data_IF_300997530360
#
_entry.id   IF_300997530360
#
_cell.length_a   1.000
_cell.length_b   1.000
_cell.length_c   1.000
_cell.angle_alpha   90.00
_cell.angle_beta   90.00
_cell.angle_gamma   90.00
#
_symmetry.space_group_name_H-M   'P 1'
#
loop_
_entity.id
_entity.type
_entity.pdbx_description
1 polymer ?
#
# COMPACT_ATOMS: atom_id res chain seq x y z
N UNK A 1 5.70 46.00 -38.75
CA UNK A 1 4.75 44.06 -38.77
C UNK A 1 6.10 43.56 -38.84
N UNK A 2 6.74 43.13 -37.81
CA UNK A 2 7.69 42.03 -37.57
C UNK A 2 7.35 40.35 -36.98
N UNK A 3 7.47 39.60 -37.51
CA UNK A 3 6.97 38.56 -37.82
C UNK A 3 7.06 37.42 -36.63
N UNK A 4 5.73 36.88 -35.89
CA UNK A 4 6.06 35.92 -34.62
C UNK A 4 7.68 35.33 -34.65
N UNK A 5 7.94 35.29 -33.60
CA UNK A 5 9.11 34.14 -33.17
C UNK A 5 8.55 33.21 -32.99
N UNK A 6 9.32 32.03 -34.06
CA UNK A 6 9.23 30.44 -33.60
C UNK A 6 9.74 30.03 -32.80
N UNK A 7 9.42 29.62 -31.72
CA UNK A 7 9.81 29.18 -31.02
C UNK A 7 10.02 27.46 -31.04
N UNK A 8 11.35 27.37 -31.38
CA UNK A 8 12.02 26.10 -31.60
C UNK A 8 12.00 25.19 -30.37
N UNK A 9 10.44 24.46 -30.02
CA UNK A 9 11.49 23.48 -28.89
C UNK A 9 12.41 22.60 -29.67
N UNK A 10 13.15 22.76 -29.04
CA UNK A 10 14.34 21.60 -29.34
C UNK A 10 13.70 20.24 -28.71
N UNK A 11 12.90 19.49 -29.47
CA UNK A 11 13.05 18.55 -28.88
C UNK A 11 14.57 17.57 -28.51
N UNK A 12 14.05 17.27 -26.82
CA UNK A 12 14.72 16.74 -26.57
C UNK A 12 15.46 15.32 -26.78
N UNK A 13 16.66 14.69 -26.48
CA UNK A 13 17.03 13.84 -27.62
C UNK A 13 16.48 12.48 -27.05
N UNK A 14 15.89 11.62 -28.28
CA UNK A 14 15.45 10.12 -27.63
C UNK A 14 16.05 9.83 -26.57
N UNK A 15 16.21 9.49 -25.16
CA UNK A 15 16.32 8.89 -23.92
C UNK A 15 16.16 7.37 -24.38
N UNK A 16 17.37 6.61 -24.19
CA UNK A 16 17.02 5.59 -24.78
C UNK A 16 16.44 4.64 -23.35
N UNK A 17 15.01 4.08 -23.91
CA UNK A 17 14.66 4.03 -22.33
C UNK A 17 14.93 2.87 -21.73
N UNK A 18 15.92 2.01 -22.07
CA UNK A 18 16.79 1.24 -21.51
C UNK A 18 17.34 1.58 -20.55
N UNK A 19 18.28 2.82 -20.71
CA UNK A 19 19.10 3.22 -19.54
C UNK A 19 18.52 4.37 -18.66
N UNK A 20 16.92 4.76 -18.79
CA UNK A 20 16.29 5.82 -17.99
C UNK A 20 16.16 5.29 -17.04
N UNK A 21 16.27 6.55 -15.75
CA UNK A 21 16.23 6.27 -14.28
C UNK A 21 15.17 7.66 -13.91
N UNK A 22 14.51 7.23 -12.53
CA UNK A 22 14.06 7.96 -11.92
C UNK A 22 14.70 9.09 -11.40
N UNK A 23 14.36 10.43 -11.80
CA UNK A 23 14.86 12.29 -11.05
C UNK A 23 15.45 12.06 -10.24
N UNK A 24 16.95 12.33 -9.72
CA UNK A 24 17.18 12.88 -8.41
C UNK A 24 16.17 13.93 -7.63
N UNK A 25 15.48 14.86 -8.05
CA UNK A 25 15.05 15.77 -7.54
C UNK A 25 13.70 15.94 -8.32
N UNK A 26 12.67 16.69 -7.68
CA UNK A 26 11.19 17.36 -8.04
C UNK A 26 11.02 18.24 -9.16
N UNK A 27 12.33 19.13 -8.92
CA UNK A 27 12.61 19.81 -10.12
C UNK A 27 12.94 18.70 -11.91
N UNK A 28 13.23 17.89 -11.81
CA UNK A 28 13.60 17.05 -13.13
C UNK A 28 12.32 16.26 -13.62
N UNK A 29 12.34 16.51 -14.46
CA UNK A 29 11.18 15.95 -15.29
C UNK A 29 11.04 13.99 -15.67
N UNK A 30 10.10 13.21 -14.71
CA UNK A 30 9.93 12.18 -14.98
C UNK A 30 10.06 11.21 -16.14
N UNK A 31 10.57 10.58 -16.64
CA UNK A 31 10.61 9.79 -18.02
C UNK A 31 9.53 8.86 -17.72
N UNK A 32 8.70 8.96 -19.01
CA UNK A 32 7.71 8.21 -18.93
C UNK A 32 8.02 6.94 -19.41
N UNK A 33 8.37 5.75 -19.45
CA UNK A 33 9.08 4.33 -20.13
C UNK A 33 8.15 3.15 -19.50
N UNK A 34 7.51 3.33 -18.41
CA UNK A 34 6.84 2.08 -18.21
C UNK A 34 5.58 1.59 -18.85
N UNK A 35 5.91 0.53 -19.73
CA UNK A 35 4.67 0.02 -20.45
C UNK A 35 3.92 -0.56 -19.86
N UNK A 36 2.98 -1.36 -20.16
CA UNK A 36 1.81 -2.31 -19.49
C UNK A 36 2.43 -3.72 -19.13
N UNK A 37 3.54 -3.96 -19.42
CA UNK A 37 3.96 -5.44 -19.11
C UNK A 37 4.43 -4.74 -17.62
N UNK A 38 5.45 -3.53 -17.78
CA UNK A 38 6.78 -3.05 -16.27
C UNK A 38 5.23 -2.72 -15.56
N UNK A 39 4.24 -2.45 -15.55
CA UNK A 39 3.22 -2.15 -14.94
C UNK A 39 2.46 -2.91 -13.99
N UNK A 40 1.98 -4.33 -14.93
CA UNK A 40 1.52 -5.59 -14.64
C UNK A 40 2.57 -6.12 -13.72
N UNK A 41 3.49 -6.38 -14.17
CA UNK A 41 5.17 -6.76 -13.58
C UNK A 41 5.06 -6.06 -11.89
N UNK A 42 5.22 -4.84 -11.89
CA UNK A 42 5.38 -4.39 -10.63
C UNK A 42 4.13 -4.09 -9.66
N UNK A 43 3.29 -4.14 -10.17
CA UNK A 43 1.48 -3.98 -8.66
C UNK A 43 1.40 -5.65 -8.75
N UNK A 44 1.75 -6.62 -9.69
CA UNK A 44 1.43 -7.68 -9.53
C UNK A 44 2.11 -8.42 -8.47
N UNK A 45 3.63 -8.03 -8.52
CA UNK A 45 5.06 -8.39 -7.87
C UNK A 45 4.40 -7.79 -5.85
N UNK A 46 4.29 -6.52 -6.13
CA UNK A 46 3.81 -6.03 -5.07
C UNK A 46 2.64 -6.25 -4.09
N UNK A 47 1.71 -6.91 -4.76
CA UNK A 47 0.64 -7.81 -4.54
C UNK A 47 0.79 -9.38 -4.27
N UNK A 48 2.04 -9.30 -4.36
CA UNK A 48 2.71 -10.79 -3.99
C UNK A 48 3.35 -10.74 -2.64
N UNK A 49 2.62 -11.02 -1.21
CA UNK A 49 3.72 -10.58 -0.31
C UNK A 49 3.54 -11.79 0.96
N UNK A 50 4.49 -12.20 1.52
CA UNK A 50 4.33 -13.02 3.14
C UNK A 50 3.36 -12.62 3.81
N UNK A 51 3.17 -11.25 3.98
CA UNK A 51 1.68 -10.67 4.79
C UNK A 51 0.50 -10.99 4.59
N UNK A 52 0.55 -11.37 3.21
CA UNK A 52 -0.90 -11.78 2.29
C UNK A 52 -1.40 -13.09 3.49
N UNK A 53 -0.73 -14.00 3.08
CA UNK A 53 -0.96 -15.19 4.31
C UNK A 53 -1.25 -14.99 5.71
N UNK A 54 -0.15 -14.39 6.15
CA UNK A 54 -0.35 -13.93 7.71
C UNK A 54 -1.78 -13.11 7.80
N UNK A 55 -2.08 -12.08 6.63
CA UNK A 55 -3.38 -11.28 6.54
C UNK A 55 -4.70 -12.02 6.66
N UNK A 56 -4.29 -13.10 6.63
CA UNK A 56 -5.66 -14.06 6.09
C UNK A 56 -6.34 -14.79 7.38
N UNK A 57 -5.14 -15.01 8.24
CA UNK A 57 -5.61 -14.81 9.88
C UNK A 57 -6.69 -14.00 10.40
N UNK A 58 -6.74 -12.69 10.10
CA UNK A 58 -7.48 -11.80 10.34
C UNK A 58 -8.60 -11.20 9.66
N UNK A 59 -8.44 -11.49 8.55
CA UNK A 59 -9.77 -11.97 7.37
C UNK A 59 -10.43 -13.35 8.27
N UNK A 60 -9.81 -14.44 8.05
CA UNK A 60 -10.89 -15.58 8.81
C UNK A 60 -11.00 -15.47 10.49
N UNK A 61 -10.64 -14.90 11.20
CA UNK A 61 -10.81 -14.47 12.66
C UNK A 61 -10.75 -13.02 12.85
N UNK A 62 -11.58 -12.00 12.46
CA UNK A 62 -11.85 -10.74 12.02
C UNK A 62 -11.95 -10.58 13.84
N UNK A 63 -11.36 -9.26 13.60
CA UNK A 63 -11.25 -8.43 15.36
C UNK A 63 -12.69 -8.17 16.25
N UNK A 64 -14.09 -8.29 15.35
CA UNK A 64 -15.21 -8.03 15.49
C UNK A 64 -16.13 -9.06 14.92
N UNK A 65 -17.27 -9.97 15.20
CA UNK A 65 -18.00 -11.23 14.76
C UNK A 65 -17.56 -12.27 15.55
N UNK A 66 -18.01 -13.09 14.96
CA UNK A 66 -17.54 -14.77 15.00
C UNK A 66 -16.29 -15.01 13.67
N UNK A 67 -15.91 -16.20 14.02
CA UNK A 67 -15.26 -16.85 12.02
C UNK A 67 -15.75 -16.93 11.52
N UNK A 68 -15.01 -16.76 10.37
CA UNK A 68 -15.70 -16.78 9.03
C UNK A 68 -15.56 -18.11 8.37
N UNK A 69 -16.82 -18.65 7.87
CA UNK A 69 -17.07 -19.85 7.03
C UNK A 69 -15.20 -19.61 6.21
N UNK A 70 -14.75 -20.75 5.60
CA UNK A 70 -13.48 -20.11 4.51
C UNK A 70 -14.30 -19.77 3.53
N UNK A 71 -15.59 -20.07 2.61
CA UNK A 71 -16.45 -19.39 1.68
C UNK A 71 -16.83 -17.86 2.16
N UNK A 72 -17.07 -17.69 2.94
CA UNK A 72 -17.59 -16.20 3.51
C UNK A 72 -15.85 -15.43 3.57
N UNK A 73 -14.81 -16.09 3.96
CA UNK A 73 -13.51 -15.38 4.40
C UNK A 73 -13.47 -15.11 2.54
N UNK A 74 -13.10 -16.06 1.34
CA UNK A 74 -12.40 -16.20 0.52
C UNK A 74 -13.11 -15.03 -0.42
N UNK A 75 -14.89 -14.53 -0.10
CA UNK A 75 -15.17 -13.58 -1.31
C UNK A 75 -15.43 -12.20 0.21
N UNK A 76 -15.10 -12.33 1.40
CA UNK A 76 -14.49 -10.88 1.63
C UNK A 76 -13.57 -10.38 1.28
N UNK A 77 -11.96 -11.54 0.86
CA UNK A 77 -10.64 -11.29 0.73
C UNK A 77 -10.71 -10.76 -1.18
N UNK A 78 -11.91 -11.27 -1.67
CA UNK A 78 -12.26 -10.83 -3.23
C UNK A 78 -12.86 -9.61 -3.02
N UNK A 79 -13.89 -9.34 -2.54
CA UNK A 79 -14.75 -8.12 -2.32
C UNK A 79 -14.00 -6.85 -1.70
N UNK A 80 -13.22 -7.12 -0.76
CA UNK A 80 -12.22 -6.06 -0.04
C UNK A 80 -11.14 -6.15 -1.00
N UNK A 81 -10.65 -6.98 -1.72
CA UNK A 81 -9.40 -6.31 -2.40
C UNK A 81 -9.93 -5.56 -4.42
N UNK A 82 -11.19 -5.92 -4.61
CA UNK A 82 -11.81 -5.37 -5.91
C UNK A 82 -11.98 -4.41 -5.27
N UNK A 83 -12.46 -3.72 -4.66
CA UNK A 83 -12.97 -2.13 -3.71
C UNK A 83 -11.63 -1.19 -3.27
N UNK A 84 -10.31 -2.21 -3.01
CA UNK A 84 -9.38 -1.57 -2.75
C UNK A 84 -8.71 -0.99 -3.57
N UNK A 85 -8.45 -2.05 -4.58
CA UNK A 85 -7.46 -1.95 -6.20
C UNK A 85 -8.24 -1.10 -6.89
N UNK A 86 -9.38 -0.98 -6.64
CA UNK A 86 -10.17 0.53 -7.73
C UNK A 86 -9.53 1.55 -6.93
N UNK A 87 -9.78 1.75 -5.62
CA UNK A 87 -9.06 3.24 -5.22
C UNK A 87 -7.62 2.91 -5.30
N UNK A 88 -6.74 2.04 -5.58
CA UNK A 88 -5.43 2.38 -5.62
C UNK A 88 -5.46 2.62 -7.22
N UNK A 89 -5.97 2.10 -8.13
CA UNK A 89 -6.19 2.46 -9.50
C UNK A 89 -6.51 3.38 -10.39
N UNK A 90 -7.60 4.31 -9.63
CA UNK A 90 -8.30 5.44 -9.83
C UNK A 90 -7.06 6.64 -8.97
N UNK A 91 -6.52 6.17 -8.33
CA UNK A 91 -5.17 7.23 -7.31
C UNK A 91 -4.36 7.00 -8.52
N UNK A 92 -3.76 6.03 -9.60
CA UNK A 92 -2.79 6.03 -10.33
C UNK A 92 -2.99 7.22 -11.63
N UNK A 93 -3.93 7.52 -11.72
CA UNK A 93 -4.36 8.49 -13.02
C UNK A 93 -4.00 10.01 -12.88
N UNK A 94 -3.65 10.37 -11.14
CA UNK A 94 -3.10 12.50 -11.56
C UNK A 94 -1.42 12.17 -11.86
N UNK A 95 -1.08 10.84 -11.43
CA UNK A 95 -0.04 10.42 -11.72
C UNK A 95 0.95 10.77 -12.82
N UNK A 96 -0.24 9.80 -13.72
CA UNK A 96 -0.04 9.26 -14.90
C UNK A 96 0.24 10.55 -15.87
N UNK A 97 -1.00 11.40 -15.81
CA UNK A 97 -1.63 12.56 -16.39
C UNK A 97 -0.11 13.82 -16.10
N UNK A 98 0.01 14.34 -15.08
CA UNK A 98 1.02 15.06 -14.42
C UNK A 98 2.22 15.01 -14.19
N UNK A 99 2.83 13.68 -14.51
CA UNK A 99 4.00 13.37 -13.66
C UNK A 99 4.94 13.64 -12.77
N UNK A 100 3.41 13.84 -11.78
CA UNK A 100 4.00 14.57 -10.04
C UNK A 100 3.92 13.33 -9.48
N UNK A 101 4.63 13.02 -8.13
CA UNK A 101 4.36 11.79 -7.20
C UNK A 101 3.36 12.30 -6.53
N UNK A 102 2.97 11.18 -5.44
CA UNK A 102 1.93 10.81 -4.74
C UNK A 102 1.41 12.38 -3.85
N UNK A 103 2.07 12.24 -3.21
CA UNK A 103 2.34 13.75 -1.94
C UNK A 103 2.66 14.93 -2.72
N UNK A 104 2.91 15.57 -3.88
CA UNK A 104 2.98 16.91 -4.51
C UNK A 104 1.66 16.80 -5.26
N UNK A 105 0.57 16.01 -5.47
CA UNK A 105 -0.36 16.22 -6.17
C UNK A 105 -1.22 16.62 -4.86
N UNK A 106 -0.93 16.47 -3.28
CA UNK A 106 -1.59 16.57 -2.27
C UNK A 106 -0.91 18.16 -2.20
N UNK A 107 -0.43 18.77 -2.85
CA UNK A 107 -0.28 20.21 -2.51
C UNK A 107 -1.45 20.84 -3.93
N UNK A 108 -1.81 20.05 -4.72
CA UNK A 108 -3.31 20.67 -5.03
C UNK A 108 -4.51 20.76 -4.68
N UNK A 109 -4.04 19.61 -3.30
CA UNK A 109 -5.66 19.39 -2.77
C UNK A 109 -5.63 20.17 -1.64
N UNK A 110 -4.36 20.08 -0.76
CA UNK A 110 -4.85 20.80 0.61
C UNK A 110 -3.59 22.29 0.45
N UNK A 111 -3.39 22.35 -0.28
CA UNK A 111 -1.95 23.45 -0.56
C UNK A 111 -0.77 23.06 -0.06
N UNK A 112 0.42 24.03 -0.22
CA UNK A 112 2.07 23.72 0.27
C UNK A 112 2.03 23.40 1.78
N UNK A 113 1.33 24.31 2.61
CA UNK A 113 1.35 23.81 4.29
C UNK A 113 0.45 22.93 4.71
N UNK A 114 -1.05 23.03 4.33
CA UNK A 114 -1.97 21.72 4.88
C UNK A 114 -1.49 20.21 4.48
N UNK A 115 -0.63 20.17 2.93
CA UNK A 115 -0.14 18.83 2.41
C UNK A 115 1.11 18.28 3.51
N UNK A 116 1.61 19.30 4.19
CA UNK A 116 2.79 18.80 5.06
C UNK A 116 2.06 17.57 6.22
N UNK A 117 0.88 17.75 6.85
CA UNK A 117 0.17 16.70 8.01
C UNK A 117 0.18 15.23 6.75
N UNK A 118 -0.65 15.02 5.84
CA UNK A 118 -0.46 14.12 5.25
C UNK A 118 0.83 13.60 4.40
N UNK A 119 1.71 14.13 4.07
CA UNK A 119 3.43 13.89 3.98
C UNK A 119 3.54 13.25 5.14
N UNK A 120 4.01 14.06 6.42
CA UNK A 120 4.41 13.36 7.36
C UNK A 120 3.39 11.81 8.13
N UNK A 121 2.54 11.72 8.01
CA UNK A 121 1.89 10.77 8.08
C UNK A 121 2.44 9.33 7.44
N UNK A 122 2.21 10.12 5.98
CA UNK A 122 2.91 8.73 4.92
C UNK A 122 4.46 8.10 4.79
N UNK A 123 5.13 9.48 5.15
CA UNK A 123 6.74 8.72 5.72
C UNK A 123 6.44 8.17 7.12
N UNK A 124 6.11 8.29 8.00
CA UNK A 124 5.59 7.51 8.99
C UNK A 124 5.09 6.10 8.63
N UNK A 125 3.85 5.85 7.68
CA UNK A 125 3.69 4.62 7.50
C UNK A 125 4.89 4.16 6.68
N UNK A 126 5.08 4.87 5.61
CA UNK A 126 6.09 4.14 4.99
C UNK A 126 7.48 3.31 5.53
N UNK A 127 7.88 4.33 6.38
CA UNK A 127 9.14 3.68 7.25
C UNK A 127 8.58 2.30 8.20
N UNK A 128 7.53 2.53 8.78
CA UNK A 128 6.92 1.21 9.53
C UNK A 128 6.56 -0.22 8.43
N UNK A 129 6.37 0.26 7.55
CA UNK A 129 6.27 -0.77 6.00
C UNK A 129 7.49 -1.15 5.97
N UNK A 130 8.25 -0.42 5.52
CA UNK A 130 9.94 -0.46 5.58
C UNK A 130 10.16 -1.37 6.45
N UNK A 131 10.02 -1.04 7.66
CA UNK A 131 10.64 -2.14 8.96
C UNK A 131 10.21 -3.40 9.14
N UNK A 132 8.31 -3.54 8.80
CA UNK A 132 7.70 -4.75 8.88
C UNK A 132 8.43 -5.57 7.66
N UNK A 133 8.56 -5.19 6.78
CA UNK A 133 9.36 -6.01 5.52
C UNK A 133 10.79 -6.56 5.75
N UNK A 134 11.68 -5.44 6.25
CA UNK A 134 13.37 -5.85 6.75
C UNK A 134 12.78 -7.07 7.97
N UNK A 135 11.87 -7.23 8.96
CA UNK A 135 11.61 -8.10 9.66
C UNK A 135 11.15 -9.74 8.79
N UNK A 136 10.16 -9.41 8.39
CA UNK A 136 9.47 -10.52 7.74
C UNK A 136 10.80 -11.22 7.18
N UNK A 137 11.32 -10.43 5.59
CA UNK A 137 12.50 -11.14 5.22
C UNK A 137 13.94 -12.16 6.23
N UNK A 138 13.81 -10.91 7.52
CA UNK A 138 14.81 -11.61 8.66
C UNK A 138 14.24 -12.67 9.04
N UNK A 139 13.02 -13.34 9.44
CA UNK A 139 12.23 -14.13 9.70
C UNK A 139 12.17 -15.50 9.40
N UNK A 140 12.15 -15.01 7.80
CA UNK A 140 12.04 -15.88 6.73
C UNK A 140 13.33 -16.35 6.15
N UNK A 141 14.10 -15.80 6.44
CA UNK A 141 15.42 -16.35 6.58
C UNK A 141 16.18 -16.90 7.11
N UNK A 142 15.94 -16.91 8.72
CA UNK A 142 15.71 -17.47 9.63
C UNK A 142 15.57 -18.58 9.91
N UNK A 143 14.36 -19.26 9.69
CA UNK A 143 14.05 -20.21 9.07
C UNK A 143 14.17 -21.25 7.99
N UNK A 144 14.60 -20.75 6.93
CA UNK A 144 15.57 -21.13 6.06
C UNK A 144 16.64 -21.40 6.25
N UNK A 145 17.58 -21.07 6.68
CA UNK A 145 19.05 -21.15 7.22
C UNK A 145 19.84 -21.95 8.23
N UNK A 146 20.79 -22.11 8.12
CA UNK A 146 21.14 -23.40 9.61
C UNK A 146 21.67 -21.54 10.47
N UNK A 147 21.62 -20.77 11.05
CA UNK A 147 22.06 -19.75 11.72
C UNK A 147 21.15 -19.06 12.20
N UNK A 148 20.49 -20.28 12.74
CA UNK A 148 18.84 -19.41 13.48
C UNK A 148 18.62 -18.69 14.61
N UNK A 149 19.87 -18.28 15.37
CA UNK A 149 19.87 -17.46 16.86
C UNK A 149 20.09 -16.41 16.25
N UNK A 150 20.63 -15.95 14.89
CA UNK A 150 21.22 -14.66 15.01
C UNK A 150 20.37 -13.97 13.91
N UNK A 151 19.43 -12.91 14.37
CA UNK A 151 18.58 -12.19 13.40
C UNK A 151 19.40 -11.08 12.46
N UNK A 152 20.27 -10.86 13.71
CA UNK A 152 21.09 -8.89 13.15
C UNK A 152 21.59 -9.08 11.38
N UNK A 153 22.60 -10.54 11.49
CA UNK A 153 23.10 -10.55 9.83
C UNK A 153 22.08 -10.13 8.56
N UNK A 154 20.46 -10.97 9.15
CA UNK A 154 19.52 -11.20 7.96
C UNK A 154 18.96 -9.51 8.04
N UNK A 155 19.04 -9.30 9.23
CA UNK A 155 18.30 -7.58 9.06
C UNK A 155 19.59 -6.36 8.23
N UNK A 156 20.74 -6.82 8.71
CA UNK A 156 21.64 -6.11 8.02
C UNK A 156 21.38 -6.66 6.65
N UNK A 157 21.62 -8.06 6.27
CA UNK A 157 21.19 -7.49 4.45
C UNK A 157 20.50 -7.32 4.18
N UNK A 158 18.78 -7.64 4.61
CA UNK A 158 17.75 -6.83 4.18
C UNK A 158 17.84 -5.67 3.86
N UNK A 159 18.12 -4.87 4.84
CA UNK A 159 17.83 -3.55 4.87
C UNK A 159 18.90 -2.94 3.61
N UNK A 160 20.34 -3.75 3.58
CA UNK A 160 21.36 -3.38 2.60
C UNK A 160 20.72 -3.51 1.29
N UNK A 161 20.15 -4.47 0.91
CA UNK A 161 19.57 -4.94 -0.40
C UNK A 161 18.56 -4.09 -1.07
N UNK A 162 17.52 -3.77 -0.03
CA UNK A 162 16.42 -2.82 0.19
C UNK A 162 17.11 -1.22 -0.29
N UNK A 163 18.11 -0.70 0.29
CA UNK A 163 18.47 0.41 -0.15
C UNK A 163 19.39 0.21 -0.82
N UNK A 164 20.09 -0.85 -1.78
CA UNK A 164 20.74 -0.40 -2.80
C UNK A 164 19.69 -0.62 -3.96
N UNK A 165 18.54 -1.01 -4.19
CA UNK A 165 17.47 -1.42 -4.84
C UNK A 165 16.80 -0.11 -5.22
N UNK A 166 16.80 1.07 -3.86
CA UNK A 166 16.17 2.14 -4.01
C UNK A 166 17.09 3.31 -4.47
N UNK A 167 18.28 2.86 -4.49
CA UNK A 167 19.32 3.43 -5.43
C UNK A 167 18.64 3.73 -6.86
N UNK A 168 18.52 2.86 -7.28
CA UNK A 168 18.36 2.77 -9.13
C UNK A 168 16.68 1.83 -8.89
N UNK A 169 15.40 3.11 -9.02
CA UNK A 169 14.28 2.15 -8.99
C UNK A 169 13.75 1.87 -10.46
N UNK A 170 13.46 2.28 -11.04
CA UNK A 170 13.72 1.79 -12.64
C UNK A 170 14.03 1.01 -12.91
N UNK A 171 15.57 0.61 -12.96
CA UNK A 171 16.66 -0.55 -12.70
C UNK A 171 16.25 -1.63 -11.81
N UNK A 172 15.37 -1.65 -11.29
CA UNK A 172 15.48 -2.52 -10.16
C UNK A 172 13.98 -3.13 -10.71
N UNK A 173 12.88 -2.25 -11.11
CA UNK A 173 11.36 -2.54 -12.04
C UNK A 173 12.04 -3.55 -13.11
N UNK A 174 12.58 -3.13 -13.81
CA UNK A 174 13.35 -3.80 -14.77
C UNK A 174 13.87 -5.61 -14.48
N UNK A 175 14.95 -5.43 -13.59
CA UNK A 175 15.31 -6.47 -13.17
C UNK A 175 14.22 -7.69 -12.60
N UNK A 176 13.31 -7.07 -11.62
CA UNK A 176 11.88 -7.68 -11.42
C UNK A 176 11.06 -8.93 -12.24
N UNK A 177 11.27 -7.56 -13.54
CA UNK A 177 9.75 -8.26 -14.58
C UNK A 177 10.45 -9.54 -15.44
N UNK A 178 12.37 -9.28 -15.43
CA UNK A 178 12.76 -10.00 -15.87
C UNK A 178 12.80 -11.36 -15.21
N UNK A 179 12.83 -11.56 -14.51
CA UNK A 179 13.65 -12.95 -13.37
C UNK A 179 12.75 -13.26 -12.54
N UNK A 180 12.19 -12.28 -11.55
CA UNK A 180 11.47 -12.36 -10.86
C UNK A 180 9.94 -13.12 -10.65
N UNK A 181 9.25 -12.42 -11.55
CA UNK A 181 7.52 -12.44 -11.83
C UNK A 181 7.63 -14.15 -12.13
N UNK A 182 8.69 -14.80 -13.23
CA UNK A 182 8.52 -16.39 -13.37
C UNK A 182 8.55 -17.10 -12.35
N UNK A 183 9.64 -17.03 -11.71
CA UNK A 183 10.13 -17.86 -10.46
C UNK A 183 8.53 -17.31 -9.11
N UNK A 184 8.59 -16.26 -9.01
CA UNK A 184 7.32 -16.37 -7.87
C UNK A 184 6.27 -17.28 -8.38
N UNK A 185 5.72 -16.86 -9.82
CA UNK A 185 4.40 -17.26 -10.32
C UNK A 185 4.72 -19.26 -9.96
N UNK A 186 6.00 -19.31 -10.42
CA UNK A 186 6.01 -21.05 -10.65
C UNK A 186 5.80 -21.45 -8.94
N UNK A 187 6.66 -20.93 -8.25
CA UNK A 187 6.71 -21.03 -6.34
C UNK A 187 4.70 -21.19 -5.91
N UNK A 188 4.40 -20.35 -6.61
CA UNK A 188 2.64 -19.99 -6.12
C UNK A 188 1.85 -21.13 -6.42
N UNK A 189 2.05 -21.23 -7.49
CA UNK A 189 1.45 -22.54 -7.83
C UNK A 189 1.66 -23.66 -7.72
N UNK A 190 2.95 -24.45 -7.25
CA UNK A 190 3.42 -25.13 -6.53
C UNK A 190 2.77 -25.32 -4.98
N UNK A 191 3.24 -23.86 -4.05
CA UNK A 191 2.33 -23.87 -3.05
C UNK A 191 0.53 -24.52 -2.65
N UNK A 192 0.43 -23.72 -3.96
CA UNK A 192 -0.79 -24.26 -4.22
C UNK A 192 -1.25 -25.35 -4.46
N UNK A 193 -0.79 -26.00 -5.06
CA UNK A 193 -1.29 -27.80 -5.57
C UNK A 193 -0.75 -28.33 -4.53
N UNK A 194 0.31 -28.32 -3.81
CA UNK A 194 0.73 -28.62 -2.06
C UNK A 194 -0.69 -28.75 -1.43
N UNK A 195 -0.70 -27.30 -0.96
CA UNK A 195 -2.14 -27.02 0.12
C UNK A 195 -3.23 -28.04 -0.78
N UNK A 196 -3.72 -27.87 -1.59
CA UNK A 196 -4.53 -28.55 -2.42
C UNK A 196 -4.52 -30.08 -2.47
N UNK A 197 -3.71 -30.65 -2.10
CA UNK A 197 -3.69 -32.06 -2.22
C UNK A 197 -3.81 -32.48 -0.22
N UNK A 198 -4.42 -31.57 1.10
CA UNK A 198 -4.92 -31.89 2.01
C UNK A 198 -6.49 -31.57 2.21
N UNK A 199 -7.42 -32.79 2.91
CA UNK A 199 -8.62 -32.41 2.63
C UNK A 199 -8.92 -30.63 2.72
N UNK A 200 -9.93 -30.18 2.58
CA UNK A 200 -10.69 -28.83 2.95
C UNK A 200 -11.71 -28.95 3.65
N UNK A 201 -12.09 -28.09 4.64
CA UNK A 201 -13.10 -28.17 5.14
C UNK A 201 -14.81 -27.97 4.70
N UNK A 202 -15.62 -28.20 4.87
CA UNK A 202 -17.08 -27.80 4.37
C UNK A 202 -16.48 -26.51 4.25
N UNK A 203 -17.09 -25.59 2.84
CA UNK A 203 -16.65 -24.14 3.10
C UNK A 203 -17.51 -23.46 2.99
N UNK A 204 -18.50 -23.88 3.56
CA UNK A 204 -19.91 -23.21 4.71
C UNK A 204 -20.02 -23.67 6.07
N UNK A 205 -18.92 -24.55 6.67
CA UNK A 205 -18.72 -24.08 8.26
C UNK A 205 -18.41 -22.94 8.43
N UNK A 206 -19.18 -22.58 9.33
CA UNK A 206 -18.55 -20.65 9.79
C UNK A 206 -20.08 -20.22 9.98
N UNK A 207 -19.27 -18.90 9.90
CA UNK A 207 -20.24 -17.89 9.88
C UNK A 207 -20.00 -16.49 8.62
N UNK A 208 -20.72 -16.19 8.49
CA UNK A 208 -21.18 -14.74 7.82
C UNK A 208 -20.67 -13.12 8.63
N UNK A 209 -21.10 -13.60 10.24
CA UNK A 209 -21.05 -11.99 10.45
C UNK A 209 -19.84 -11.25 10.69
N UNK A 210 -18.81 -11.87 10.47
CA UNK A 210 -17.50 -10.97 10.94
C UNK A 210 -17.39 -10.34 8.94
N UNK A 211 -18.10 -10.30 8.12
CA UNK A 211 -17.31 -10.37 6.65
C UNK A 211 -17.08 -8.98 6.73
N UNK A 212 -17.67 -7.94 6.86
CA UNK A 212 -17.21 -6.60 6.61
C UNK A 212 -15.69 -6.15 6.79
N UNK A 213 -15.52 -6.90 9.00
CA UNK A 213 -14.58 -6.31 9.30
C UNK A 213 -13.45 -7.21 8.60
N UNK A 214 -13.59 -8.46 7.86
CA UNK A 214 -12.75 -9.33 7.22
C UNK A 214 -12.21 -8.38 5.87
N UNK A 215 -13.15 -8.31 5.24
CA UNK A 215 -13.44 -7.59 3.81
C UNK A 215 -12.67 -6.28 4.32
N UNK A 216 -12.52 -5.66 5.42
CA UNK A 216 -11.85 -4.40 5.18
C UNK A 216 -10.93 -4.57 5.30
N UNK A 217 -10.13 -5.21 6.22
CA UNK A 217 -8.60 -6.27 5.79
C UNK A 217 -7.78 -6.05 4.96
N UNK A 218 -8.28 -6.35 4.00
CA UNK A 218 -7.66 -6.98 2.56
C UNK A 218 -8.05 -5.30 1.81
N UNK A 219 -9.24 -4.32 1.82
CA UNK A 219 -9.25 -3.39 1.70
C UNK A 219 -8.12 -2.51 1.76
N UNK A 220 -7.82 -2.49 3.55
CA UNK A 220 -6.79 -1.59 4.15
C UNK A 220 -5.34 -1.79 3.11
N UNK A 221 -5.13 -3.15 3.16
CA UNK A 221 -3.80 -3.85 2.59
C UNK A 221 -3.25 -3.16 0.82
N UNK A 222 -4.82 -3.14 -0.08
CA UNK A 222 -4.60 -2.31 -1.37
C UNK A 222 -4.55 -0.94 -0.86
N UNK A 223 -5.40 -0.07 -0.45
CA UNK A 223 -5.27 1.16 -0.35
C UNK A 223 -4.06 1.82 0.63
N UNK A 224 -3.90 0.85 1.46
CA UNK A 224 -1.75 1.10 1.94
C UNK A 224 -1.22 2.35 0.22
N UNK A 225 -1.29 1.35 -0.41
CA UNK A 225 -0.37 1.60 -1.55
C UNK A 225 -0.88 2.91 -2.59
N UNK A 226 -2.30 3.23 -1.61
CA UNK A 226 -2.76 4.27 -2.87
C UNK A 226 -2.09 5.75 -2.32
N UNK A 227 -1.11 5.72 -0.97
CA UNK A 227 -0.56 6.64 -1.06
C UNK A 227 0.62 6.74 -1.61
N UNK A 228 1.24 6.29 -2.50
CA UNK A 228 2.19 5.88 -3.27
C UNK A 228 2.28 5.11 -4.75
N UNK A 229 0.78 5.57 -4.85
CA UNK A 229 0.19 5.00 -6.92
C UNK A 229 0.87 5.52 -7.70
N UNK A 230 0.83 6.84 -7.23
CA UNK A 230 1.20 8.37 -8.35
C UNK A 230 3.10 7.76 -8.43
N UNK A 231 3.46 7.88 -7.52
CA UNK A 231 5.26 7.31 -7.87
C UNK A 231 5.56 6.69 -8.81
N UNK A 232 4.58 5.68 -9.18
CA UNK A 232 4.91 4.77 -9.72
C UNK A 232 4.42 5.19 -11.43
N UNK A 233 3.13 5.76 -11.43
CA UNK A 233 2.69 5.84 -12.31
C UNK A 233 2.96 7.13 -13.33
N UNK A 234 3.55 8.01 -12.84
CA UNK A 234 4.34 9.05 -13.47
C UNK A 234 5.42 8.75 -14.47
N UNK A 235 5.77 7.73 -13.95
CA UNK A 235 6.42 7.37 -15.15
C UNK A 235 5.74 5.90 -16.30
N UNK A 236 4.28 5.76 -16.33
CA UNK A 236 3.96 4.76 -17.25
C UNK A 236 3.60 5.80 -18.52
N UNK A 237 3.73 4.94 -19.70
CA UNK A 237 3.27 5.94 -21.00
C UNK A 237 2.20 6.22 -20.78
N UNK A 238 1.42 5.85 -20.68
CA UNK A 238 -0.59 6.30 -20.85
C UNK A 238 -0.99 6.11 -19.71
N UNK A 239 -2.13 6.79 -18.99
CA UNK A 239 -3.42 6.63 -18.11
C UNK A 239 -3.77 5.33 -18.02
N UNK A 240 -3.98 4.64 -19.29
CA UNK A 240 -4.60 3.31 -19.38
C UNK A 240 -3.93 2.47 -19.01
N UNK A 241 -2.54 2.30 -19.36
CA UNK A 241 -1.40 1.32 -18.68
C UNK A 241 -1.19 1.53 -17.18
N UNK A 242 -1.56 2.84 -16.77
CA UNK A 242 -1.18 2.75 -15.05
C UNK A 242 -2.34 2.17 -14.54
N UNK A 243 -3.59 2.44 -14.94
CA UNK A 243 -5.08 1.98 -14.18
C UNK A 243 -4.92 0.52 -14.67
N UNK A 244 -4.79 0.01 -15.80
CA UNK A 244 -5.19 -1.72 -16.15
C UNK A 244 -3.96 -2.30 -15.23
N UNK A 245 -2.62 -1.54 -15.49
CA UNK A 245 -1.04 -2.13 -14.65
C UNK A 245 -1.65 -2.66 -12.79
N UNK A 246 -2.37 -1.16 -12.82
CA UNK A 246 -2.59 -1.79 -11.05
C UNK A 246 -3.66 -2.66 -10.97
N UNK A 247 -4.59 -2.35 -11.51
CA UNK A 247 -5.76 -3.17 -11.42
C UNK A 247 -5.67 -4.55 -11.12
N UNK A 248 -5.22 -5.02 -12.53
CA UNK A 248 -5.41 -6.03 -12.97
C UNK A 248 -4.29 -7.24 -12.13
N UNK A 249 -2.79 -6.11 -12.12
CA UNK A 249 -2.08 -7.04 -11.32
C UNK A 249 -1.92 -7.29 -9.78
N UNK A 250 -2.05 -6.40 -9.58
CA UNK A 250 -2.41 -6.25 -7.85
C UNK A 250 -3.44 -7.30 -7.36
N UNK A 251 -4.91 -7.00 -8.26
CA UNK A 251 -6.37 -7.63 -7.51
C UNK A 251 -5.64 -8.98 -7.76
N UNK A 252 -5.21 -9.51 -8.96
CA UNK A 252 -5.20 -11.05 -9.08
C UNK A 252 -4.04 -11.57 -7.63
N UNK A 253 -3.00 -11.36 -7.78
CA UNK A 253 -2.03 -11.54 -6.76
C UNK A 253 -2.14 -11.22 -4.99
N UNK A 254 -2.98 -9.99 -5.06
CA UNK A 254 -3.40 -10.39 -3.38
C UNK A 254 -4.39 -10.94 -3.24
N UNK A 255 -5.78 -11.07 -3.91
CA UNK A 255 -6.78 -12.64 -4.26
C UNK A 255 -5.50 -13.57 -3.55
N UNK A 256 -5.13 -13.97 -4.80
CA UNK A 256 -4.40 -15.93 -4.51
C UNK A 256 -3.55 -15.57 -3.06
N UNK A 257 -2.76 -14.68 -2.66
CA UNK A 257 -2.00 -14.68 -1.52
C UNK A 257 -2.86 -15.25 -0.24
N UNK A 258 -3.74 -14.06 -0.32
CA UNK A 258 -4.64 -14.21 0.74
C UNK A 258 -5.54 -15.67 1.06
N UNK A 259 -6.00 -15.85 -0.06
CA UNK A 259 -6.63 -17.51 -0.18
C UNK A 259 -5.52 -18.47 -0.51
N UNK A 260 -3.93 -18.58 -0.74
CA UNK A 260 -2.87 -19.40 -0.77
C UNK A 260 -2.83 -19.42 1.37
N UNK A 261 -2.98 -18.37 2.14
CA UNK A 261 -2.91 -18.20 3.61
C UNK A 261 -4.27 -18.80 3.93
N UNK A 262 -5.56 -18.76 3.62
CA UNK A 262 -6.44 -18.97 3.93
C UNK A 262 -7.02 -20.91 3.84
N UNK A 263 -6.25 -21.10 2.77
CA UNK A 263 -6.30 -22.67 2.45
C UNK A 263 -4.53 -22.94 3.59
N UNK A 264 -3.51 -22.65 4.33
CA UNK A 264 -2.99 -23.50 4.92
C UNK A 264 -3.15 -23.41 6.12
N UNK A 265 -4.25 -21.88 6.48
CA UNK A 265 -5.11 -21.70 7.65
C UNK A 265 -5.98 -23.01 8.35
N UNK A 266 -6.67 -23.60 7.20
CA UNK A 266 -7.52 -24.60 7.32
C UNK A 266 -6.77 -25.86 6.92
N UNK A 267 -6.00 -26.52 6.40
CA UNK A 267 -5.84 -27.26 5.83
C UNK A 267 -4.20 -27.97 7.00
N UNK A 268 -3.61 -26.90 6.90
CA UNK A 268 -2.04 -27.60 8.19
C UNK A 268 -1.70 -26.73 9.00
N UNK A 269 -2.14 -25.52 9.33
CA UNK A 269 -1.89 -24.44 10.57
C UNK A 269 -2.80 -25.33 11.60
N UNK A 270 -4.50 -25.44 11.26
CA UNK A 270 -4.90 -25.60 12.37
C UNK A 270 -5.34 -25.28 13.15
N UNK A 271 -4.95 -24.32 13.70
CA UNK A 271 -4.73 -23.48 14.63
C UNK A 271 -5.69 -22.00 15.54
N UNK A 272 -6.54 -22.30 16.30
CA UNK A 272 -7.08 -20.86 16.83
C UNK A 272 -6.33 -19.43 17.14
N UNK A 273 -4.67 -20.11 17.16
CA UNK A 273 -4.03 -18.72 17.54
C UNK A 273 -2.52 -18.74 16.69
N UNK A 274 -2.91 -19.00 15.46
CA UNK A 274 -2.20 -19.14 14.52
C UNK A 274 -1.16 -17.83 14.26
N UNK A 275 -0.07 -17.42 14.78
CA UNK A 275 1.17 -16.43 14.27
C UNK A 275 1.72 -16.71 13.18
N UNK A 276 2.17 -15.45 12.79
CA UNK A 276 3.15 -15.28 11.23
C UNK A 276 4.01 -16.51 11.62
N UNK A 277 4.80 -16.85 12.58
CA UNK A 277 5.77 -18.20 12.42
C UNK A 277 5.72 -19.48 12.23
N UNK A 278 4.17 -19.64 12.31
CA UNK A 278 3.57 -21.02 12.56
C UNK A 278 3.24 -20.93 10.41
N UNK A 279 2.61 -19.67 10.28
CA UNK A 279 2.26 -19.81 8.67
C UNK A 279 3.71 -19.92 7.75
N UNK A 280 4.97 -19.71 8.10
CA UNK A 280 6.14 -19.35 7.48
C UNK A 280 6.46 -20.89 7.71
N UNK A 281 6.12 -21.82 8.49
CA UNK A 281 6.86 -23.06 9.42
C UNK A 281 6.16 -23.78 8.67
N UNK A 282 4.82 -23.81 8.42
CA UNK A 282 3.88 -24.63 7.28
C UNK A 282 4.40 -24.40 5.84
N UNK A 283 4.35 -23.85 5.43
CA UNK A 283 5.20 -23.54 3.76
C UNK A 283 6.06 -24.09 3.81
N UNK A 284 7.46 -24.19 4.81
CA UNK A 284 8.45 -24.51 4.44
C UNK A 284 8.39 -26.24 4.71
N UNK A 285 7.54 -26.63 5.72
CA UNK A 285 7.06 -27.93 5.80
C UNK A 285 6.78 -28.95 4.54
N UNK A 286 6.40 -28.25 3.50
CA UNK A 286 5.81 -28.62 2.56
C UNK A 286 6.82 -29.77 1.64
N UNK A 287 6.68 -30.33 1.04
CA UNK A 287 7.49 -31.26 -0.49
C UNK A 287 7.96 -29.89 -0.72
N UNK A 288 9.27 -29.95 -0.74
CA UNK A 288 10.45 -28.75 -1.51
C UNK A 288 9.34 -27.41 -1.02
N UNK A 289 8.90 -27.21 0.03
CA UNK A 289 8.21 -25.94 0.64
C UNK A 289 9.63 -24.71 0.58
N UNK A 290 10.43 -25.53 1.16
CA UNK A 290 11.97 -24.40 1.59
C UNK A 290 12.18 -23.69 0.69
N UNK A 291 12.25 -24.48 -0.59
CA UNK A 291 12.69 -23.80 -1.82
C UNK A 291 11.59 -22.47 -2.67
N UNK A 292 10.45 -23.04 -3.05
CA UNK A 292 9.16 -22.20 -3.20
C UNK A 292 8.69 -20.90 -2.04
N UNK A 293 8.83 -21.64 -0.82
CA UNK A 293 9.24 -20.03 -0.01
C UNK A 293 10.34 -19.40 0.35
N UNK A 294 11.53 -19.72 0.16
CA UNK A 294 12.59 -19.34 -0.11
C UNK A 294 12.40 -17.99 -1.28
N UNK A 295 11.81 -18.62 -2.68
CA UNK A 295 11.58 -17.42 -3.54
C UNK A 295 11.16 -16.41 -3.64
N UNK A 296 9.87 -16.70 -2.27
CA UNK A 296 8.67 -15.77 -2.32
C UNK A 296 9.29 -14.80 -1.45
N UNK A 297 10.39 -15.36 -0.35
CA UNK A 297 11.04 -14.56 0.64
C UNK A 297 11.93 -13.69 0.49
N UNK A 298 12.64 -13.69 -0.44
CA UNK A 298 13.44 -13.09 -2.00
C UNK A 298 13.22 -11.98 -2.56
N UNK A 299 11.59 -12.57 -2.68
CA UNK A 299 10.93 -11.30 -3.41
C UNK A 299 10.78 -10.26 -2.57
N UNK A 300 10.06 -10.38 -1.07
CA UNK A 300 9.91 -9.42 -0.02
C UNK A 300 10.78 -8.02 -0.18
N UNK A 301 12.18 -8.68 -0.80
CA UNK A 301 13.29 -7.47 -0.94
C UNK A 301 12.29 -5.92 -2.01
N UNK A 302 11.90 -6.23 -2.98
CA UNK A 302 11.02 -5.69 -3.78
C UNK A 302 9.73 -4.57 -3.08
N UNK A 303 8.96 -5.30 -2.51
CA UNK A 303 8.66 -4.19 -1.46
C UNK A 303 8.55 -3.31 -0.41
N UNK A 304 9.83 -3.94 0.15
CA UNK A 304 10.53 -3.07 1.18
C UNK A 304 11.72 -1.77 0.51
N UNK A 305 11.84 -2.32 -0.55
CA UNK A 305 12.76 -0.53 -1.83
C UNK A 305 11.21 0.07 -2.11
N UNK A 306 10.33 -0.43 -2.43
CA UNK A 306 9.27 0.14 -2.98
C UNK A 306 8.87 1.34 -1.77
N UNK A 307 8.44 1.04 -0.39
CA UNK A 307 8.57 1.24 0.46
C UNK A 307 9.20 3.13 0.82
N UNK A 308 10.61 2.45 0.88
CA UNK A 308 11.93 2.91 0.84
C UNK A 308 12.13 4.44 -0.23
N UNK A 309 11.80 3.68 -1.41
CA UNK A 309 11.57 4.52 -2.47
C UNK A 309 10.34 5.80 -2.36
N UNK A 310 9.39 5.70 -2.29
CA UNK A 310 8.23 6.06 -1.62
C UNK A 310 8.08 6.93 -0.84
N UNK A 311 9.14 6.52 0.02
CA UNK A 311 9.31 7.71 1.52
C UNK A 311 10.47 9.03 1.30
N UNK A 312 11.35 8.58 0.30
CA UNK A 312 12.31 9.54 -0.45
C UNK A 312 11.42 10.52 -1.42
N UNK A 313 9.95 9.55 -1.87
CA UNK A 313 9.32 10.76 -2.75
C UNK A 313 8.61 11.87 -2.18
N UNK A 314 8.20 11.42 -0.72
CA UNK A 314 7.59 11.86 0.15
C UNK A 314 8.39 13.04 0.88
N UNK A 315 9.64 13.13 1.51
CA UNK A 315 10.50 13.62 2.06
C UNK A 315 10.60 14.86 0.68
N UNK A 316 11.03 14.55 -0.14
CA UNK A 316 10.87 15.65 -1.48
C UNK A 316 9.80 16.41 -1.55
N UNK A 317 8.82 15.89 -1.18
CA UNK A 317 7.84 16.93 -1.19
C UNK A 317 8.12 17.73 0.00
N UNK A 318 8.38 17.85 0.95
CA UNK A 318 8.83 18.53 1.94
C UNK A 318 10.26 19.68 1.46
N UNK A 319 11.11 19.07 1.27
CA UNK A 319 12.08 19.24 0.79
C UNK A 319 12.81 18.89 -0.55
N UNK A 320 12.06 19.87 -1.45
CA UNK A 320 12.43 19.33 -2.85
C UNK A 320 13.49 19.04 -3.86
N UNK A 321 14.69 20.20 -2.90
CA UNK A 321 15.70 19.98 -3.40
C UNK A 321 16.90 18.68 -3.26
N UNK A 322 16.61 17.66 -2.01
CA UNK A 322 17.29 16.63 -1.59
C UNK A 322 17.70 15.89 -2.44
N UNK A 323 18.71 15.39 -2.49
CA UNK A 323 18.81 14.42 -3.69
C UNK A 323 18.37 13.21 -2.89
N UNK A 324 18.06 12.24 -3.76
CA UNK A 324 17.17 10.89 -3.76
C UNK A 324 17.84 10.18 -3.07
N UNK A 325 19.34 9.69 -3.60
CA UNK A 325 20.15 8.85 -3.36
C UNK A 325 20.50 9.34 -1.58
N UNK A 326 21.13 9.92 -1.43
CA UNK A 326 21.13 10.52 -0.26
C UNK A 326 20.02 10.39 1.10
N UNK A 327 19.09 10.28 0.43
CA UNK A 327 17.75 10.30 1.25
C UNK A 327 17.62 8.94 1.65
N UNK A 328 17.63 7.82 0.26
CA UNK A 328 17.38 6.18 0.17
C UNK A 328 18.84 5.67 1.40
N UNK A 329 20.03 6.29 0.85
CA UNK A 329 21.19 5.85 2.22
C UNK A 329 20.21 6.08 3.65
N UNK A 330 19.65 7.56 4.01
CA UNK A 330 19.83 7.85 5.44
C UNK A 330 18.42 6.73 5.84
N UNK A 331 17.15 6.99 5.14
CA UNK A 331 16.46 5.92 5.44
C UNK A 331 16.31 4.99 5.33
N UNK A 332 17.49 4.08 4.45
CA UNK A 332 17.83 2.52 4.89
C UNK A 332 18.60 2.29 6.09
N UNK A 333 19.51 3.28 6.30
CA UNK A 333 20.14 3.02 8.01
C UNK A 333 19.01 3.02 8.96
N UNK A 334 18.54 3.81 8.56
CA UNK A 334 17.15 4.02 9.96
C UNK A 334 16.51 3.16 9.74
N UNK A 335 15.59 2.55 9.02
CA UNK A 335 14.99 1.63 8.82
C UNK A 335 15.39 -0.15 9.29
N UNK A 336 16.93 0.06 9.37
CA UNK A 336 17.65 -1.29 9.24
C UNK A 336 17.76 -1.57 10.52
N UNK A 337 18.02 0.24 10.97
CA UNK A 337 18.19 0.01 12.99
C UNK A 337 17.04 -0.03 13.21
N UNK A 338 16.10 0.39 13.07
CA UNK A 338 14.71 0.21 13.90
C UNK A 338 14.29 -1.38 13.62
N UNK A 339 14.57 -2.12 12.60
CA UNK A 339 14.10 -3.42 12.07
C UNK A 339 15.29 -4.28 13.26
N UNK A 340 16.26 -4.17 13.73
CA UNK A 340 17.04 -4.73 14.85
C UNK A 340 16.22 -5.12 15.85
N UNK A 341 15.44 -4.05 16.29
CA UNK A 341 14.64 -3.64 17.85
C UNK A 341 13.01 -3.55 17.72
N UNK A 342 12.79 -3.85 16.69
CA UNK A 342 10.78 -3.70 16.77
C UNK A 342 10.88 -5.87 16.37
N UNK A 343 9.56 -5.85 17.33
CA UNK A 343 9.22 -7.54 17.41
C UNK A 343 7.79 -7.10 16.52
N UNK A 344 7.50 -7.91 15.72
CA UNK A 344 6.81 -7.81 14.77
C UNK A 344 4.91 -8.06 15.65
N UNK A 345 4.85 -8.86 16.57
CA UNK A 345 3.62 -9.47 17.28
C UNK A 345 2.09 -8.71 16.94
N UNK A 346 1.50 -8.81 17.61
CA UNK A 346 0.33 -7.92 17.29
C UNK A 346 0.38 -6.88 16.63
N UNK A 347 1.57 -6.28 16.93
CA UNK A 347 1.12 -4.77 16.06
C UNK A 347 1.13 -4.59 14.86
N UNK A 348 1.16 -5.62 13.86
CA UNK A 348 0.77 -5.20 12.14
C UNK A 348 -0.91 -5.59 11.95
N UNK A 349 -1.23 -6.50 12.89
CA UNK A 349 -3.05 -6.08 12.61
C UNK A 349 -3.45 -4.42 12.98
N UNK A 350 -3.16 -3.99 13.81
CA UNK A 350 -3.17 -2.64 14.35
C UNK A 350 -2.31 -1.64 13.71
N UNK A 351 -1.59 -1.74 12.86
CA UNK A 351 -1.03 -1.27 12.13
C UNK A 351 -1.91 -0.94 10.46
N UNK A 352 -2.34 -1.60 10.41
CA UNK A 352 -3.34 -2.11 8.95
C UNK A 352 -4.68 -1.12 9.33
N UNK A 353 -5.03 -1.23 10.08
CA UNK A 353 -6.58 -0.77 10.56
C UNK A 353 -6.33 0.85 10.68
N UNK A 354 -4.69 1.40 11.81
CA UNK A 354 -4.48 2.70 11.85
C UNK A 354 -4.26 3.13 10.39
N UNK A 355 -3.62 2.59 9.19
CA UNK A 355 -3.10 3.15 8.07
C UNK A 355 -4.96 2.93 6.91
N UNK A 356 -5.84 2.59 7.40
CA UNK A 356 -7.20 2.17 7.28
C UNK A 356 -7.49 3.25 7.35
N UNK A 357 -7.20 4.14 8.28
CA UNK A 357 -8.34 4.79 8.96
C UNK A 357 -7.75 6.27 8.62
N UNK A 358 -6.68 6.41 8.53
CA UNK A 358 -5.85 7.63 7.63
C UNK A 358 -6.07 7.93 6.63
N UNK A 359 -5.49 7.00 5.53
CA UNK A 359 -5.72 6.61 4.06
C UNK A 359 -6.96 7.02 3.43
N UNK A 360 -8.03 5.68 4.04
CA UNK A 360 -9.02 5.86 3.26
C UNK A 360 -9.94 6.88 3.03
N UNK A 361 -10.01 7.12 4.19
CA UNK A 361 -10.99 8.93 4.05
C UNK A 361 -10.25 10.09 3.49
N UNK A 362 -8.55 9.72 3.49
CA UNK A 362 -7.96 11.16 2.90
C UNK A 362 -8.04 11.06 1.09
N UNK A 363 -8.37 9.41 0.94
CA UNK A 363 -8.67 9.27 -0.64
C UNK A 363 -9.86 9.32 -0.94
N UNK A 364 -10.92 9.17 -0.03
CA UNK A 364 -12.31 9.79 -0.76
C UNK A 364 -12.27 11.58 -0.92
N UNK A 365 -11.61 12.45 0.04
CA UNK A 365 -10.57 13.55 -0.45
C UNK A 365 -10.61 13.94 -1.52
N UNK A 366 -9.26 13.06 -1.85
CA UNK A 366 -8.95 13.53 -2.77
C UNK A 366 -9.31 13.20 -4.28
N UNK A 367 -10.24 11.67 -4.48
CA UNK A 367 -11.36 11.46 -5.81
C UNK A 367 -12.32 12.40 -5.72
N UNK A 368 -12.91 13.25 -5.08
CA UNK A 368 -13.93 13.86 -4.88
C UNK A 368 -13.44 14.98 -5.31
N UNK A 369 -12.26 16.23 -4.86
CA UNK A 369 -12.01 17.33 -5.10
C UNK A 369 -11.56 17.14 -6.61
N UNK A 370 -10.88 16.09 -6.96
CA UNK A 370 -9.68 15.53 -8.14
C UNK A 370 -10.87 15.59 -9.16
N UNK A 371 -11.68 14.38 -8.85
CA UNK A 371 -12.55 14.14 -10.28
C UNK A 371 -14.16 14.94 -10.24
N UNK A 372 -14.72 14.77 -8.94
CA UNK A 372 -15.96 15.38 -8.70
C UNK A 372 -16.13 16.74 -8.56
N UNK A 373 -15.52 17.55 -8.00
CA UNK A 373 -15.16 18.78 -7.88
C UNK A 373 -14.39 19.71 -9.03
N UNK A 374 -13.90 19.48 -9.65
CA UNK A 374 -13.00 19.61 -11.01
C UNK A 374 -11.80 20.16 -10.52
N UNK A 375 -11.21 19.50 -10.23
CA UNK A 375 -9.86 20.21 -9.16
C UNK A 375 -8.66 19.72 -10.43
N UNK A 376 -9.07 18.65 -11.21
CA UNK A 376 -7.92 18.39 -12.03
C UNK A 376 -7.90 19.20 -13.31
N UNK A 377 -8.55 20.45 -13.02
CA UNK A 377 -8.16 21.90 -14.01
C UNK A 377 -7.16 22.60 -12.97
N UNK A 378 -7.62 22.76 -12.20
CA UNK A 378 -7.54 24.06 -10.78
C UNK A 378 -6.22 23.60 -10.08
N UNK A 379 -6.15 22.37 -10.22
CA UNK A 379 -4.77 22.04 -8.58
C UNK A 379 -3.63 22.71 -9.25
N UNK A 380 -3.06 23.19 -8.33
CA UNK A 380 -1.71 24.37 -8.37
C UNK A 380 -0.87 22.79 -7.24
N UNK A 381 -0.36 22.21 -8.30
CA UNK A 381 0.84 21.24 -7.05
C UNK A 381 2.25 21.92 -7.19
N UNK A 382 2.69 23.69 -7.08
CA UNK A 382 3.39 23.93 -7.17
C UNK A 382 4.04 24.21 -5.42
N UNK A 383 5.37 24.80 -5.77
CA UNK A 383 5.69 24.94 -4.23
C UNK A 383 5.36 26.33 -3.10
N UNK A 384 4.23 27.04 -3.90
CA UNK A 384 3.89 28.36 -3.37
C UNK A 384 1.97 27.95 -3.87
N UNK A 385 1.64 26.76 -3.88
CA UNK A 385 -0.07 26.38 -3.52
C UNK A 385 -0.43 26.58 -2.44
N UNK A 386 -1.58 27.58 -2.40
CA UNK A 386 -2.37 28.40 -1.59
C UNK A 386 -3.17 27.60 -0.75
N UNK A 387 -2.54 27.62 0.77
CA UNK A 387 -3.03 26.42 1.88
C UNK A 387 -4.76 26.44 2.08
N UNK A 388 -5.47 25.25 1.80
CA UNK A 388 -6.40 24.73 1.54
C UNK A 388 -7.20 23.77 2.58
N UNK A 389 -7.00 24.96 4.00
CA UNK A 389 -7.11 23.77 5.40
C UNK A 389 -8.82 22.95 5.40
N UNK A 390 -9.29 23.91 4.98
CA UNK A 390 -10.73 23.60 4.77
C UNK A 390 -10.98 22.28 4.50
N UNK A 391 -10.35 21.82 3.82
CA UNK A 391 -10.22 20.14 2.83
C UNK A 391 -9.85 19.25 4.02
N UNK A 392 -8.90 19.36 5.05
CA UNK A 392 -8.74 18.65 6.21
C UNK A 392 -10.07 18.21 6.69
N UNK A 393 -11.03 19.19 6.99
CA UNK A 393 -12.26 19.21 7.92
C UNK A 393 -13.35 17.60 7.54
N UNK A 394 -13.70 17.31 5.84
CA UNK A 394 -14.06 16.09 5.50
C UNK A 394 -13.21 14.96 5.73
N UNK A 395 -11.47 14.91 5.80
CA UNK A 395 -10.39 14.08 6.11
C UNK A 395 -10.91 13.50 7.70
N UNK A 396 -10.82 14.37 8.63
CA UNK A 396 -11.10 14.52 10.02
C UNK A 396 -12.17 13.58 10.35
N UNK A 397 -13.24 14.11 9.41
CA UNK A 397 -14.72 13.31 9.75
C UNK A 397 -15.08 12.14 9.35
N UNK A 398 -14.18 11.39 7.90
CA UNK A 398 -13.93 10.25 7.73
C UNK A 398 -13.28 9.07 8.52
N UNK A 399 -11.89 9.82 9.42
CA UNK A 399 -11.10 9.39 10.12
C UNK A 399 -11.47 9.01 11.75
N UNK A 400 -12.34 9.76 12.49
CA UNK A 400 -13.70 9.59 13.04
C UNK A 400 -14.25 8.71 12.53
N UNK A 401 -15.22 8.58 11.85
CA UNK A 401 -16.07 7.44 11.49
C UNK A 401 -15.53 6.33 11.10
N UNK A 402 -14.09 6.39 10.83
CA UNK A 402 -13.32 5.03 10.53
C UNK A 402 -13.58 4.56 12.27
N UNK A 403 -12.85 4.97 13.06
CA UNK A 403 -12.53 5.03 14.56
C UNK A 403 -13.72 4.60 15.31
N UNK A 404 -14.75 5.40 15.12
CA UNK A 404 -15.58 4.90 15.43
C UNK A 404 -16.28 3.39 15.11
N UNK A 405 -15.81 2.99 14.27
CA UNK A 405 -16.22 1.13 13.92
C UNK A 405 -15.46 0.55 14.51
N UNK A 406 -14.08 0.73 13.95
CA UNK A 406 -13.30 -0.12 14.02
C UNK A 406 -12.33 0.66 14.69
N UNK A 407 -11.63 0.60 15.93
CA UNK A 407 -10.14 2.29 16.52
C UNK A 407 -8.90 0.51 16.56
N UNK A 408 -9.27 -0.51 16.32
CA UNK A 408 -8.47 -1.55 16.68
C UNK A 408 -8.47 -2.16 18.18
N UNK A 409 -7.46 -2.73 18.51
CA UNK A 409 -6.59 -3.21 19.51
C UNK A 409 -5.71 -2.61 20.39
N UNK A 410 -5.28 -1.17 19.97
CA UNK A 410 -3.92 -0.62 20.52
C UNK A 410 -4.56 0.09 22.78
N UNK A 411 -4.05 -0.68 23.51
CA UNK A 411 -4.05 -0.50 24.47
C UNK A 411 -4.34 1.47 24.86
N UNK A 412 -5.60 1.65 25.20
CA UNK A 412 -5.87 3.00 25.59
C UNK A 412 -6.49 3.74 24.39
N UNK A 413 -5.98 3.67 23.22
CA UNK A 413 -6.40 4.50 22.16
C UNK A 413 -7.52 3.82 21.81
N UNK A 414 -7.77 2.37 22.14
CA UNK A 414 -9.25 1.47 21.79
C UNK A 414 -10.60 2.30 22.81
N UNK A 415 -9.35 2.20 24.27
CA UNK A 415 -10.62 2.63 25.14
C UNK A 415 -10.83 4.20 24.96
N UNK A 416 -10.23 4.93 24.49
CA UNK A 416 -10.40 6.39 24.13
C UNK A 416 -12.09 6.58 23.19
N UNK A 417 -11.60 5.72 21.89
CA UNK A 417 -12.29 5.90 20.87
C UNK A 417 -13.84 5.19 21.30
N UNK A 418 -13.63 3.76 22.38
CA UNK A 418 -14.84 3.39 23.14
C UNK A 418 -15.28 4.15 23.64
N UNK A 419 -15.18 5.22 24.39
CA UNK A 419 -15.40 5.77 25.44
C UNK A 419 -16.44 7.29 24.39
N UNK A 420 -15.40 7.43 23.07
CA UNK A 420 -16.79 8.41 22.53
C UNK A 420 -17.18 8.03 21.73
N UNK A 421 -17.55 6.55 21.56
CA UNK A 421 -18.91 5.98 20.80
C UNK A 421 -20.04 5.83 21.80
N UNK A 422 -19.51 5.78 23.22
CA UNK A 422 -20.68 5.67 23.84
C UNK A 422 -21.30 7.37 24.30
N UNK A 423 -20.65 7.83 24.51
CA UNK A 423 -20.73 9.41 24.17
C UNK A 423 -21.54 9.81 23.49
N UNK A 424 -21.22 9.50 22.00
CA UNK A 424 -22.05 10.20 20.72
C UNK A 424 -23.47 9.01 20.41
N UNK A 425 -23.46 7.95 21.43
CA UNK A 425 -24.55 7.28 20.93
C UNK A 425 -24.44 6.27 20.00
N UNK A 426 -23.38 6.11 19.32
CA UNK A 426 -22.45 5.42 17.99
C UNK A 426 -23.82 4.13 18.03
N UNK A 427 -24.37 4.04 17.05
CA UNK A 427 -25.03 2.66 16.89
C UNK A 427 -24.73 1.73 15.76
N UNK A 428 -23.40 1.18 16.79
CA UNK A 428 -22.87 0.22 15.84
C UNK A 428 -23.75 -1.39 15.63
N UNK A 429 -23.04 -1.18 14.20
CA UNK A 429 -23.66 -2.92 13.52
C UNK A 429 -22.87 -3.67 12.67
N UNK A 430 -22.84 -5.15 13.14
CA UNK A 430 -22.05 -6.38 12.17
C UNK A 430 -21.92 -5.41 10.67
N UNK A 431 -22.54 -5.01 10.13
CA UNK A 431 -22.67 -4.79 8.78
C UNK A 431 -21.70 -3.55 7.95
N UNK A 432 -21.77 -3.08 9.33
CA UNK A 432 -20.72 -1.61 9.16
C UNK A 432 -19.48 -1.78 8.62
N UNK A 433 -18.88 -1.42 7.90
CA UNK A 433 -17.68 -1.25 6.94
C UNK A 433 -16.54 0.09 7.43
N UNK A 434 -15.52 -0.40 8.04
CA UNK A 434 -14.94 0.91 8.22
C UNK A 434 -14.68 1.74 7.00
N UNK A 435 -13.90 1.24 6.19
CA UNK A 435 -13.10 1.32 5.10
C UNK A 435 -14.49 2.36 4.36
N UNK A 436 -15.35 1.60 4.25
CA UNK A 436 -16.53 2.28 3.36
C UNK A 436 -17.60 3.32 3.79
N UNK A 437 -17.67 3.23 4.67
CA UNK A 437 -18.45 4.17 5.61
C UNK A 437 -17.71 5.62 6.10
N UNK A 438 -16.34 5.10 6.32
CA UNK A 438 -15.54 6.60 6.41
C UNK A 438 -15.12 6.88 5.00
N UNK A 439 -15.38 6.38 3.92
CA UNK A 439 -14.85 6.95 2.55
C UNK A 439 -16.01 7.75 2.02
N UNK A 440 -17.05 7.00 2.43
CA UNK A 440 -18.30 7.83 2.11
C UNK A 440 -18.63 8.22 2.30
N UNK A 441 -18.43 9.21 3.64
CA UNK A 441 -19.32 10.51 4.79
C UNK A 441 -17.85 11.43 4.34
N UNK A 442 -16.35 11.31 3.70
CA UNK A 442 -15.31 11.85 3.55
C UNK A 442 -15.71 12.23 2.22
N UNK A 443 -16.20 11.62 1.68
CA UNK A 443 -16.39 11.63 -0.01
C UNK A 443 -17.45 12.98 -0.27
N UNK A 444 -18.53 12.54 0.65
CA UNK A 444 -19.95 13.78 0.69
C UNK A 444 -19.44 14.77 0.91
N UNK A 445 -18.80 14.66 2.05
CA UNK A 445 -18.52 16.24 3.10
C UNK A 445 -17.44 16.74 2.22
N UNK A 446 -16.70 16.59 1.32
CA UNK A 446 -16.13 17.19 0.27
C UNK A 446 -16.34 17.89 -0.53
N UNK A 447 -17.64 17.96 -1.24
CA UNK A 447 -18.45 18.22 -2.77
C UNK A 447 -18.41 19.75 -2.09
N UNK A 448 -19.47 19.78 -0.83
CA UNK A 448 -19.53 21.06 -0.61
C UNK A 448 -18.65 21.49 -0.12
N UNK A 449 -17.57 21.15 0.75
CA UNK A 449 -16.38 21.55 0.97
C UNK A 449 -15.64 22.58 -0.18
N UNK A 450 -15.34 21.41 -1.47
CA UNK A 450 -14.63 22.49 -2.21
C UNK A 450 -15.18 22.93 -3.10
N UNK A 451 -16.55 23.27 -3.25
CA UNK A 451 -17.17 24.78 -3.86
C UNK A 451 -17.02 25.43 -3.02
N UNK A 452 -17.64 26.08 -1.58
CA UNK A 452 -17.13 26.41 -0.81
C UNK A 452 -15.68 27.57 -0.73
N UNK A 453 -14.68 26.95 -1.04
CA UNK A 453 -13.26 26.44 -0.82
C UNK A 453 -12.62 27.80 -2.51
N UNK A 454 -13.37 26.92 -3.43
CA UNK A 454 -13.53 27.65 -4.88
C UNK A 454 -13.63 28.72 -4.96
N UNK A 455 -15.06 29.21 -4.51
CA UNK A 455 -15.98 30.65 -4.20
C UNK A 455 -14.79 31.77 -3.13
N UNK A 456 -14.62 31.35 -2.52
CA UNK A 456 -13.33 32.23 -1.88
C UNK A 456 -12.54 32.75 -2.41
N UNK A 457 -11.23 31.93 -3.06
CA UNK A 457 -10.59 32.21 -3.93
C UNK A 457 -10.57 33.04 -5.38
N UNK A 458 -12.11 33.51 -5.77
CA UNK A 458 -12.50 33.99 -6.87
C UNK A 458 -12.93 35.46 -6.74
N UNK A 459 -13.15 35.62 -5.03
CA UNK A 459 -13.36 37.06 -4.64
C UNK A 459 -12.24 37.54 -4.25
#
# INVERSE_FOLDING_TARGET
MAPPATSTHLASPPVDGHRAEAPLTLEETAPRVLSLFDQLGLWGNLGVSLLGPVGAIYVLQPATGAPLSLLAAIVAVVVGTVLGTALLSVATIPGAQTGRPSMVLLRGLFGRTASSIPTVLNVVALVGWSVFEIVVISEAAQQLLPWHELRWPYVLVAGGLTTVMALRPLGSIRVLRKYAVAAVLVATVYLFVQLLRNPLPPLNDGSWTGFWAGADVAVAVAVSWVSLASDYSRHSRSVRVAVAGSFIGYTITQIAYYTLGLIALVTVVQAGDALQHDMFAAFIALPLGWLAFGVLALRELDQSFADTYSTVMSLQNLAPRLDRRRLAIVLGVLTTTLALVVDTGTAYQNFLLLLGSVFVPMFAVFIADYFLAGGHHDWDTSANAPSRWVMLAPWAAGFVTYQLINPGSVPGWTNAWQNVAEWVHFPYQTWMSASVLSFVVALVLTLPTAKYNRRGHRT
#
